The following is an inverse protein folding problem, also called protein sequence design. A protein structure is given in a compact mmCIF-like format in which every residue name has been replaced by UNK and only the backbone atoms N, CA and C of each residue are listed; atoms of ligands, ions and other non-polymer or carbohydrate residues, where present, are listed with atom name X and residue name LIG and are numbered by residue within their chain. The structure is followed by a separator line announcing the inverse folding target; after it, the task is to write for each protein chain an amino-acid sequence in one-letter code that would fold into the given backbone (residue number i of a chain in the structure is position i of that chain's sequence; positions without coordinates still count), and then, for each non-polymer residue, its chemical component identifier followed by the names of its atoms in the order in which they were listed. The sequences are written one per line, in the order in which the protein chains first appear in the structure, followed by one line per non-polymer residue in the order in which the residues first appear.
data_IF_710084041082
#
_entry.id   IF_710084041082
#
_cell.length_a   1.000
_cell.length_b   1.000
_cell.length_c   1.000
_cell.angle_alpha   90.00
_cell.angle_beta   90.00
_cell.angle_gamma   90.00
#
_symmetry.space_group_name_H-M   'P 1'
#
loop_
_entity.id
_entity.type
_entity.pdbx_description
1 polymer ?
#
# COMPACT_ATOMS: atom_id res chain seq x y z
N UNK A 1 -7.87 -2.44 -1.03
CA UNK A 1 -6.24 -2.15 -0.25
C UNK A 1 -6.09 -0.55 -1.22
N UNK A 2 -5.61 -0.15 -0.92
CA UNK A 2 -4.73 1.07 -1.50
C UNK A 2 -3.35 0.83 -1.49
N UNK A 3 -2.75 0.83 -3.23
CA UNK A 3 -1.31 0.63 -2.92
C UNK A 3 -1.03 2.42 -3.52
N UNK A 4 0.12 2.71 -3.16
CA UNK A 4 1.28 3.76 -3.65
C UNK A 4 2.29 3.12 -3.97
N UNK A 5 2.96 3.46 -4.90
CA UNK A 5 4.37 3.27 -5.56
C UNK A 5 4.97 4.12 -6.47
N UNK A 6 6.39 3.93 -6.15
CA UNK A 6 7.82 4.58 -6.79
C UNK A 6 8.41 3.39 -7.58
N UNK A 7 8.75 3.38 -8.43
CA UNK A 7 9.88 2.64 -8.87
C UNK A 7 11.73 2.79 -8.87
N UNK A 8 12.36 2.12 -8.61
CA UNK A 8 13.80 2.63 -8.51
C UNK A 8 14.53 1.04 -8.51
N UNK A 9 15.90 1.03 -8.54
CA UNK A 9 16.51 -0.13 -8.77
C UNK A 9 17.43 -0.30 -7.71
N UNK A 10 17.46 -1.47 -7.27
CA UNK A 10 18.18 -1.74 -5.94
C UNK A 10 17.31 -2.27 -4.45
N UNK A 11 17.95 -3.01 -3.45
CA UNK A 11 17.26 -3.57 -2.36
C UNK A 11 18.37 -3.51 -1.22
N UNK A 12 18.50 -2.77 -0.02
CA UNK A 12 19.33 -3.02 0.81
C UNK A 12 19.12 -4.21 1.99
N UNK A 13 20.59 -4.67 2.34
CA UNK A 13 20.52 -6.16 3.00
C UNK A 13 20.34 -6.21 4.58
N UNK A 14 19.50 -5.34 5.02
CA UNK A 14 19.15 -5.37 6.71
C UNK A 14 17.58 -4.87 6.42
N UNK A 15 16.80 -5.65 7.18
CA UNK A 15 15.49 -5.33 7.95
C UNK A 15 15.08 -5.42 8.77
N UNK A 16 14.53 -4.01 9.59
CA UNK A 16 13.92 -4.45 10.79
C UNK A 16 12.85 -3.21 10.86
N UNK A 17 11.50 -3.13 11.10
CA UNK A 17 10.20 -3.07 11.48
C UNK A 17 9.98 -1.98 12.38
N UNK A 18 9.61 -0.76 12.44
CA UNK A 18 8.91 0.19 13.66
C UNK A 18 7.56 0.37 13.30
N UNK A 19 7.09 0.32 14.59
CA UNK A 19 5.08 1.10 14.17
C UNK A 19 5.49 2.22 15.05
N UNK A 20 4.48 3.35 14.82
CA UNK A 20 4.19 4.23 15.47
C UNK A 20 2.71 4.97 15.34
N UNK A 21 2.05 5.86 16.13
CA UNK A 21 1.11 6.67 15.59
C UNK A 21 1.23 8.02 14.96
N UNK A 22 2.39 8.15 15.35
CA UNK A 22 2.44 9.40 14.54
C UNK A 22 3.30 9.83 13.16
N UNK A 23 2.94 10.29 12.08
CA UNK A 23 4.28 10.32 11.08
C UNK A 23 5.20 10.24 10.82
N UNK A 24 5.73 10.54 11.78
CA UNK A 24 7.25 10.95 12.19
C UNK A 24 8.07 9.24 11.84
N UNK A 25 6.91 7.82 12.32
CA UNK A 25 7.71 6.89 11.58
C UNK A 25 7.36 6.67 10.37
N UNK A 26 7.23 7.11 9.15
CA UNK A 26 7.07 7.03 8.19
C UNK A 26 8.22 7.32 7.86
N UNK A 27 8.52 8.86 7.78
CA UNK A 27 9.61 9.47 7.71
C UNK A 27 11.12 8.77 8.23
N UNK A 28 11.13 8.06 9.31
CA UNK A 28 12.56 7.17 9.56
C UNK A 28 12.48 6.17 8.39
N UNK A 29 11.79 5.96 7.71
CA UNK A 29 12.32 5.09 6.37
C UNK A 29 12.98 6.07 5.23
N UNK A 30 12.72 7.74 5.15
CA UNK A 30 14.02 8.13 4.25
C UNK A 30 15.18 7.88 5.26
N UNK A 31 15.73 8.33 6.08
CA UNK A 31 16.72 8.27 6.92
C UNK A 31 17.40 6.76 7.70
N UNK A 32 17.04 5.76 7.47
CA UNK A 32 17.69 4.69 7.99
C UNK A 32 17.23 3.92 6.61
N UNK A 33 17.97 3.89 5.78
CA UNK A 33 18.25 2.69 4.47
C UNK A 33 18.26 1.05 4.96
N UNK A 34 18.27 0.55 6.28
CA UNK A 34 18.08 -0.33 6.33
C UNK A 34 16.60 -1.08 7.20
N UNK A 35 15.49 -0.07 7.10
CA UNK A 35 14.42 0.31 7.98
C UNK A 35 13.17 -0.38 6.77
N UNK A 36 13.04 -1.51 6.75
CA UNK A 36 11.99 -2.29 5.44
C UNK A 36 11.01 -2.00 5.59
N UNK A 37 10.14 -1.56 6.62
CA UNK A 37 8.39 -1.53 7.03
C UNK A 37 8.80 -0.14 8.04
N UNK A 38 8.02 0.49 7.54
CA UNK A 38 7.37 0.94 8.89
C UNK A 38 6.13 0.91 8.88
N UNK A 39 5.12 1.06 9.67
CA UNK A 39 3.83 0.84 10.27
C UNK A 39 3.43 2.30 11.02
N UNK A 40 2.41 2.73 10.65
CA UNK A 40 1.85 4.21 10.67
C UNK A 40 0.25 3.84 11.44
N UNK A 41 0.55 3.61 12.54
CA UNK A 41 -0.82 2.96 13.64
C UNK A 41 -1.32 4.22 13.60
N UNK A 42 -2.35 4.72 12.45
CA UNK A 42 -3.16 5.81 12.57
C UNK A 42 -5.00 5.43 13.13
N UNK A 43 -5.28 6.64 13.17
CA UNK A 43 -6.73 6.19 13.60
C UNK A 43 -7.84 6.68 12.16
N UNK A 44 -7.93 6.17 10.99
CA UNK A 44 -8.54 7.10 9.98
C UNK A 44 -10.13 7.40 9.97
N UNK A 45 -10.47 8.03 9.91
CA UNK A 45 -12.14 8.87 9.82
C UNK A 45 -12.91 7.65 9.19
N UNK A 46 -14.01 6.96 10.04
CA UNK A 46 -14.96 5.78 9.43
C UNK A 46 -15.49 6.44 7.50
N UNK A 47 -15.13 5.03 6.72
CA UNK A 47 -15.32 5.79 5.42
C UNK A 47 -16.02 4.51 5.03
N UNK A 48 -17.90 5.01 4.56
CA UNK A 48 -18.95 4.21 3.94
C UNK A 48 -18.26 3.43 2.49
N UNK A 49 -17.99 2.33 2.65
CA UNK A 49 -16.99 1.68 1.67
C UNK A 49 -18.29 0.49 1.01
N UNK A 50 -19.67 0.53 1.52
CA UNK A 50 -20.79 -0.67 0.90
C UNK A 50 -20.99 -0.62 -0.32
N UNK A 51 -21.05 0.41 -0.58
CA UNK A 51 -21.90 0.53 -2.23
C UNK A 51 -19.90 0.28 -3.19
N UNK A 52 -18.95 0.61 -2.92
CA UNK A 52 -17.74 0.30 -3.62
C UNK A 52 -17.74 -1.72 -3.35
N UNK A 53 -18.04 -1.70 -2.11
CA UNK A 53 -17.63 -3.04 -1.50
C UNK A 53 -18.58 -4.29 -2.94
N UNK A 54 -20.02 -3.96 -2.84
CA UNK A 54 -20.76 -4.56 -3.80
C UNK A 54 -19.91 -4.50 -5.07
N UNK A 55 -19.23 -4.03 -5.51
CA UNK A 55 -18.49 -4.07 -6.75
C UNK A 55 -17.55 -4.92 -6.70
N UNK A 56 -16.85 -5.32 -5.92
CA UNK A 56 -15.76 -6.39 -6.03
C UNK A 56 -16.19 -7.32 -6.82
N UNK A 57 -15.06 -8.08 -7.33
CA UNK A 57 -13.89 -7.67 -7.44
C UNK A 57 -13.43 -6.54 -8.42
N UNK A 58 -12.62 -5.73 -7.90
CA UNK A 58 -12.19 -4.51 -8.79
C UNK A 58 -10.75 -4.12 -8.49
N UNK A 59 -9.73 -4.06 -9.44
CA UNK A 59 -8.95 -3.49 -9.74
C UNK A 59 -8.52 -1.79 -10.45
N UNK A 60 -8.09 -0.82 -9.83
CA UNK A 60 -7.96 0.48 -10.67
C UNK A 60 -7.28 0.89 -10.30
N UNK A 61 -5.85 1.35 -11.58
CA UNK A 61 -4.95 1.93 -11.02
C UNK A 61 -4.51 3.39 -12.03
N UNK A 62 -3.95 4.36 -11.70
CA UNK A 62 -4.02 5.09 -12.32
C UNK A 62 -2.61 6.14 -11.73
N UNK A 63 -2.26 6.86 -13.32
CA UNK A 63 -0.46 7.77 -12.50
C UNK A 63 -1.32 8.81 -12.88
N UNK A 64 -0.18 9.73 -12.05
CA UNK A 64 -0.48 11.34 -11.99
C UNK A 64 0.55 12.12 -10.98
N UNK A 65 0.12 13.36 -11.58
CA UNK A 65 0.56 14.36 -10.23
C UNK A 65 -0.37 13.96 -8.78
N UNK A 66 0.22 13.75 -8.02
CA UNK A 66 -0.35 13.86 -6.08
C UNK A 66 -1.27 15.09 -6.39
N UNK A 67 -1.29 15.98 -7.05
CA UNK A 67 -2.62 16.70 -6.47
C UNK A 67 -3.85 16.16 -6.72
N UNK A 68 -3.51 15.64 -8.14
CA UNK A 68 -4.82 15.41 -9.16
C UNK A 68 -5.51 13.72 -9.53
N UNK A 69 -4.14 12.83 -8.98
CA UNK A 69 -4.07 11.60 -8.94
C UNK A 69 -5.08 11.16 -8.19
N UNK A 70 -5.54 11.25 -7.21
CA UNK A 70 -7.13 10.95 -6.54
C UNK A 70 -8.70 10.80 -7.06
N UNK A 71 -8.39 12.23 -8.21
CA UNK A 71 -9.88 12.36 -8.65
C UNK A 71 -9.32 11.83 -9.86
N UNK A 72 -8.48 11.72 -10.74
CA UNK A 72 -8.54 10.45 -11.72
C UNK A 72 -9.04 8.66 -11.39
N UNK A 73 -8.49 8.33 -10.02
CA UNK A 73 -8.74 7.18 -9.46
C UNK A 73 -10.18 7.10 -9.32
N UNK A 74 -10.30 8.12 -8.16
CA UNK A 74 -12.01 8.22 -8.13
C UNK A 74 -13.43 8.12 -9.34
N UNK A 75 -12.64 8.61 -10.55
CA UNK A 75 -13.25 8.83 -11.57
C UNK A 75 -13.39 7.61 -12.37
N UNK A 76 -12.25 6.97 -11.94
CA UNK A 76 -12.41 5.01 -12.75
C UNK A 76 -12.41 3.81 -12.04
N UNK A 77 -13.63 4.28 -10.68
CA UNK A 77 -13.60 3.51 -10.15
C UNK A 77 -15.23 2.77 -10.61
N UNK A 78 -15.73 1.55 -10.05
CA UNK A 78 -17.01 1.00 -10.77
C UNK A 78 -18.07 1.36 -10.16
N UNK A 79 -17.76 1.98 -9.15
CA UNK A 79 -18.66 2.79 -8.19
C UNK A 79 -18.34 4.20 -7.29
N UNK A 80 -19.66 4.69 -6.92
CA UNK A 80 -19.17 6.09 -6.03
C UNK A 80 -18.08 5.94 -4.81
N UNK A 81 -17.46 6.75 -4.96
CA UNK A 81 -16.29 6.88 -3.95
C UNK A 81 -16.99 7.71 -3.15
N UNK A 82 -17.09 7.88 -1.45
CA UNK A 82 -17.64 8.55 -0.72
C UNK A 82 -16.51 9.92 -0.74
N UNK A 83 -16.66 10.94 -0.14
CA UNK A 83 -15.82 11.97 -0.24
C UNK A 83 -14.51 11.57 1.06
N UNK A 84 -15.51 11.06 2.44
CA UNK A 84 -14.26 11.01 2.68
C UNK A 84 -12.79 9.76 2.60
N UNK A 85 -13.45 8.79 1.43
CA UNK A 85 -12.43 8.53 0.98
C UNK A 85 -11.17 8.84 0.00
N UNK A 86 -11.71 9.70 -0.57
CA UNK A 86 -11.25 10.97 -1.65
C UNK A 86 -10.08 11.28 -0.89
N UNK A 87 -10.79 12.15 -0.03
CA UNK A 87 -9.79 13.03 0.81
C UNK A 87 -8.99 12.37 1.59
N UNK A 88 -9.08 11.19 1.92
CA UNK A 88 -8.08 9.99 2.91
C UNK A 88 -7.20 9.83 1.64
N UNK A 89 -7.37 9.15 1.15
CA UNK A 89 -6.68 9.03 -0.39
C UNK A 89 -5.96 10.01 -0.90
N UNK A 90 -6.04 11.35 -0.84
CA UNK A 90 -5.60 12.48 -0.95
C UNK A 90 -4.76 12.89 -0.37
N UNK A 91 -4.69 12.87 1.17
CA UNK A 91 -3.72 12.91 2.18
C UNK A 91 -2.55 11.74 1.88
N UNK A 92 -2.64 10.78 1.86
CA UNK A 92 -1.62 9.71 1.68
C UNK A 92 -1.08 9.92 0.45
N UNK A 93 -1.51 10.09 -0.56
CA UNK A 93 -1.33 10.45 -1.69
C UNK A 93 0.05 11.61 -2.15
N UNK A 94 -0.37 13.00 -0.77
CA UNK A 94 0.58 14.41 -0.21
C UNK A 94 1.66 13.38 0.71
N UNK A 95 1.42 12.41 1.36
CA UNK A 95 2.60 12.20 2.14
C UNK A 95 3.30 11.16 1.49
N UNK A 96 2.90 10.51 0.81
CA UNK A 96 3.81 9.73 0.02
C UNK A 96 4.58 10.56 -1.00
N UNK A 97 3.85 11.68 -1.67
CA UNK A 97 5.13 12.28 -2.61
C UNK A 97 5.97 13.13 -1.83
N UNK A 98 5.54 13.77 -0.23
CA UNK A 98 7.16 14.34 0.17
C UNK A 98 7.93 13.26 0.47
N UNK A 99 7.50 12.39 0.74
CA UNK A 99 7.95 11.28 1.79
C UNK A 99 9.23 10.62 0.34
N UNK A 100 9.25 10.17 -0.54
CA UNK A 100 9.43 9.54 -1.96
C UNK A 100 10.46 10.88 -2.64
N UNK A 101 10.00 12.29 -2.40
CA UNK A 101 10.05 12.98 -3.79
C UNK A 101 9.71 13.09 -4.45
N UNK A 102 8.73 12.16 -5.20
CA UNK A 102 8.27 12.55 -6.21
C UNK A 102 6.36 13.21 -6.33
N UNK A 103 6.75 13.91 -7.49
CA UNK A 103 5.77 14.49 -8.05
C UNK A 103 4.73 13.55 -8.73
N UNK A 104 5.43 12.75 -9.46
CA UNK A 104 4.18 11.64 -10.42
C UNK A 104 4.21 10.13 -9.28
N UNK A 105 2.72 9.94 -9.00
CA UNK A 105 2.47 8.66 -8.60
C UNK A 105 1.79 7.78 -8.74
N UNK A 106 1.75 6.52 -8.84
CA UNK A 106 1.00 5.64 -9.17
C UNK A 106 0.16 5.09 -7.94
N UNK A 107 -1.40 5.53 -8.51
CA UNK A 107 -2.37 5.19 -7.14
C UNK A 107 -3.03 3.95 -7.46
N UNK A 108 -3.27 3.07 -7.01
CA UNK A 108 -4.55 1.40 -7.14
C UNK A 108 -4.97 1.41 -6.18
N UNK A 109 -6.34 1.25 -6.27
CA UNK A 109 -7.22 0.74 -5.19
C UNK A 109 -7.81 -0.53 -5.77
N UNK A 110 -7.88 -1.46 -4.92
CA UNK A 110 -8.54 -3.17 -5.10
C UNK A 110 -9.39 -3.05 -4.32
N UNK A 111 -10.47 -3.40 -4.69
CA UNK A 111 -11.60 -4.64 -3.71
C UNK A 111 -11.16 -6.25 -4.41
N UNK A 112 -11.48 -6.94 -3.27
CA UNK A 112 -10.68 -8.15 -3.39
C UNK A 112 -11.74 -9.40 -2.69
N UNK A 113 -12.35 -10.28 -3.01
CA UNK A 113 -13.11 -11.03 -2.62
C UNK A 113 -12.24 -12.39 -1.73
N UNK A 114 -11.26 -12.61 -2.27
CA UNK A 114 -10.19 -13.19 -1.50
C UNK A 114 -8.94 -12.72 -1.01
N UNK A 115 -8.20 -13.76 -0.17
CA UNK A 115 -6.74 -13.11 -0.46
C UNK A 115 -5.93 -13.11 -1.93
N UNK A 116 -5.77 -11.46 -2.35
CA UNK A 116 -5.20 -11.06 -3.44
C UNK A 116 -3.87 -11.46 -3.93
N UNK A 117 -3.06 -12.48 -2.97
CA UNK A 117 -1.37 -13.29 -3.46
C UNK A 117 -1.90 -13.77 -2.23
N UNK A 118 -1.66 -15.41 -2.03
CA UNK A 118 -1.24 -16.43 -0.67
C UNK A 118 0.23 -15.80 -0.51
N UNK A 119 0.85 -15.51 -1.89
CA UNK A 119 2.14 -15.50 -1.39
C UNK A 119 3.21 -14.31 -1.07
N UNK A 120 4.00 -14.26 -0.25
CA UNK A 120 4.82 -13.64 0.14
C UNK A 120 5.76 -13.35 -0.62
N UNK A 121 6.22 -12.11 -1.10
CA UNK A 121 6.97 -11.58 -1.64
C UNK A 121 8.16 -10.27 -1.30
N UNK A 122 9.25 -10.00 -1.98
CA UNK A 122 9.22 -8.76 -1.69
C UNK A 122 9.08 -7.51 -2.77
N UNK A 123 8.70 -6.84 -2.14
CA UNK A 123 8.61 -5.28 -3.47
C UNK A 123 9.42 -5.03 -4.32
N UNK A 124 9.63 -5.27 -5.71
CA UNK A 124 10.79 -4.76 -6.22
C UNK A 124 10.28 -2.97 -6.55
N UNK A 125 10.18 -2.18 -5.45
CA UNK A 125 9.57 -0.90 -5.97
C UNK A 125 10.37 -0.01 -4.85
N UNK A 126 11.02 1.12 -5.09
CA UNK A 126 11.33 2.18 -3.95
C UNK A 126 10.67 2.47 -2.83
N UNK A 127 9.67 2.48 -2.51
CA UNK A 127 8.85 2.64 -2.14
C UNK A 127 7.41 2.50 -2.35
N UNK A 128 6.74 1.47 -1.42
CA UNK A 128 5.36 1.44 -1.42
C UNK A 128 4.49 1.90 0.09
N UNK A 129 3.62 2.56 -0.10
CA UNK A 129 2.40 3.11 0.88
C UNK A 129 1.44 1.82 0.47
N UNK A 130 0.85 0.93 2.01
CA UNK A 130 -0.15 0.29 1.62
C UNK A 130 -0.95 0.91 3.12
N UNK A 131 -2.37 0.75 2.39
CA UNK A 131 -3.46 1.11 3.49
C UNK A 131 -4.76 0.27 3.43
N UNK A 132 -5.18 -0.75 4.60
CA UNK A 132 -6.59 -1.04 4.12
C UNK A 132 -7.46 -0.77 4.70
N UNK A 133 -8.74 -0.54 3.69
CA UNK A 133 -9.72 0.34 4.40
C UNK A 133 -10.71 -0.36 4.83
N UNK A 134 -11.15 -1.61 4.27
CA UNK A 134 -12.02 -2.65 4.72
C UNK A 134 -11.62 -4.20 5.29
N UNK A 135 -11.74 -4.61 5.99
CA UNK A 135 -11.08 -6.44 6.34
C UNK A 135 -10.04 -6.60 7.13
N UNK A 136 -9.47 -7.76 6.70
CA UNK A 136 -8.14 -7.88 7.29
C UNK A 136 -7.02 -7.20 6.86
N UNK A 137 -6.07 -6.62 7.76
CA UNK A 137 -4.99 -5.59 6.70
C UNK A 137 -3.68 -6.88 6.15
N UNK A 138 -2.73 -5.98 5.51
CA UNK A 138 -2.30 -6.57 5.21
C UNK A 138 -1.27 -7.46 5.98
N UNK A 139 -0.89 -8.91 5.32
CA UNK A 139 0.15 -9.38 6.53
C UNK A 139 1.25 -8.72 6.33
N UNK A 140 2.89 -9.44 6.95
CA UNK A 140 4.03 -9.09 6.63
C UNK A 140 4.69 -10.00 7.90
N UNK A 141 5.81 -9.77 7.28
CA UNK A 141 7.69 -10.93 8.43
C UNK A 141 7.93 -10.58 8.29
N UNK A 142 8.71 -10.26 9.76
CA UNK A 142 9.11 -9.37 10.41
C UNK A 142 10.94 -10.59 9.95
N UNK A 143 11.27 -10.27 8.75
CA UNK A 143 12.17 -11.21 8.78
C UNK A 143 13.43 -10.74 8.47
N UNK A 144 14.52 -10.80 8.72
CA UNK A 144 16.06 -10.06 8.58
C UNK A 144 16.27 -10.77 7.05
N UNK A 145 16.35 -9.72 6.25
CA UNK A 145 17.02 -10.95 4.69
C UNK A 145 16.06 -10.48 3.27
N UNK A 146 15.18 -10.05 3.90
CA UNK A 146 14.35 -9.24 2.27
C UNK A 146 14.21 -10.48 1.38
N UNK A 147 13.82 -10.30 0.42
CA UNK A 147 13.87 -11.35 -1.02
C UNK A 147 13.86 -12.87 -0.63
N UNK A 148 15.54 -13.56 0.19
CA UNK A 148 15.76 -14.47 0.42
C UNK A 148 15.08 -15.52 1.36
N UNK A 149 14.44 -14.24 2.42
CA UNK A 149 13.60 -15.00 3.60
C UNK A 149 12.49 -15.66 3.37
N UNK A 150 11.26 -14.39 2.17
CA UNK A 150 10.49 -14.63 1.61
C UNK A 150 10.52 -15.93 0.56
N UNK A 151 11.54 -16.41 -0.06
CA UNK A 151 11.84 -17.69 -1.01
C UNK A 151 11.63 -18.39 -0.20
N UNK A 152 12.84 -18.69 1.12
CA UNK A 152 12.82 -19.64 1.57
C UNK A 152 11.56 -20.37 2.58
N UNK A 153 10.14 -19.33 2.78
CA UNK A 153 9.15 -19.93 2.92
C UNK A 153 8.45 -21.19 2.11
N UNK A 154 7.74 -22.38 2.53
CA UNK A 154 6.97 -23.08 1.94
C UNK A 154 5.86 -22.29 0.98
N UNK A 155 6.23 -22.39 -0.18
CA UNK A 155 4.54 -22.05 -0.76
C UNK A 155 4.07 -23.15 -1.35
N UNK A 156 3.15 -23.20 -0.45
CA UNK A 156 1.97 -24.04 -0.80
C UNK A 156 1.55 -24.33 -1.88
N UNK A 157 2.48 -24.91 -3.21
CA UNK A 157 1.71 -25.39 -4.23
C UNK A 157 0.05 -26.16 -4.18
N UNK A 158 -0.56 -25.63 -3.15
CA UNK A 158 -1.71 -26.28 -3.04
C UNK A 158 -2.76 -25.77 -3.79
N UNK A 159 -2.86 -26.27 -4.91
CA UNK A 159 -3.91 -26.10 -6.20
C UNK A 159 -5.11 -26.99 -5.39
N UNK A 160 -5.86 -26.08 -4.44
CA UNK A 160 -7.17 -26.90 -4.36
C UNK A 160 -8.05 -27.02 -5.34
N UNK A 161 -8.61 -28.44 -5.11
CA UNK A 161 -9.52 -28.82 -5.87
C UNK A 161 -10.50 -28.58 -6.42
#
# INVERSE_FOLDING_TARGET
MLVVEQFLPGCPDAAFSIAGPDLDVLWSTARRPALSLAVWCRRPRPVELAALLDQAPFCVAVEGHATTVTTRLAAALPGPAPGALIEDMHGLAMVFGLLSGSTRLRLRLEGLIEAGCPRFHTDQVALRLLCTYAGPGTEWLALGGGGPAAAALPQDDAELP
#
